data_IF_938090508775
#
_entry.id   IF_938090508775
#
_cell.length_a   1.000
_cell.length_b   1.000
_cell.length_c   1.000
_cell.angle_alpha   90.00
_cell.angle_beta   90.00
_cell.angle_gamma   90.00
#
_symmetry.space_group_name_H-M   'P 1'
#
loop_
_entity.id
_entity.type
_entity.pdbx_description
1 polymer ?
#
# COMPACT_ATOMS: atom_id res chain seq x y z
N UNK A 1 -3.07 -8.00 -57.81
CA UNK A 1 -1.61 -9.15 -58.35
C UNK A 1 -2.74 -10.49 -57.77
N UNK A 2 -2.37 -11.27 -59.23
CA UNK A 2 -3.02 -12.09 -59.40
C UNK A 2 -2.38 -13.52 -58.57
N UNK A 3 -2.84 -14.26 -57.82
CA UNK A 3 -1.79 -15.47 -56.80
C UNK A 3 -2.50 -15.95 -57.56
N UNK A 4 -1.36 -17.47 -58.32
CA UNK A 4 -0.84 -18.28 -59.02
C UNK A 4 -1.69 -19.58 -58.15
N UNK A 5 -2.29 -20.47 -58.56
CA UNK A 5 -2.90 -21.29 -58.01
C UNK A 5 -1.96 -22.49 -57.23
N UNK A 6 -0.66 -22.24 -58.04
CA UNK A 6 0.74 -22.99 -57.35
C UNK A 6 1.22 -22.62 -56.41
N UNK A 7 1.03 -21.13 -55.57
CA UNK A 7 1.22 -20.32 -54.60
C UNK A 7 0.45 -20.78 -53.45
N UNK A 8 -0.45 -20.76 -53.51
CA UNK A 8 -1.67 -20.37 -52.97
C UNK A 8 -2.05 -21.76 -51.86
N UNK A 9 -1.30 -22.85 -51.90
CA UNK A 9 -1.34 -23.54 -51.11
C UNK A 9 0.02 -23.58 -50.27
N UNK A 10 1.09 -23.17 -51.17
CA UNK A 10 2.22 -22.90 -50.00
C UNK A 10 1.93 -22.00 -48.79
N UNK A 11 1.52 -20.81 -49.17
CA UNK A 11 1.22 -19.62 -48.14
C UNK A 11 0.08 -20.32 -47.05
N UNK A 12 -0.84 -20.79 -47.60
CA UNK A 12 -1.79 -21.68 -46.70
C UNK A 12 -0.97 -22.79 -45.44
N UNK A 13 -0.27 -23.21 -46.28
CA UNK A 13 0.74 -23.88 -45.34
C UNK A 13 1.21 -23.39 -44.50
N UNK A 14 2.41 -22.01 -44.74
CA UNK A 14 3.00 -21.33 -43.58
C UNK A 14 2.14 -20.49 -42.91
N UNK A 15 1.10 -19.84 -43.49
CA UNK A 15 0.51 -19.50 -42.51
C UNK A 15 -0.34 -20.10 -40.97
N UNK A 16 -0.43 -21.61 -41.46
CA UNK A 16 -0.68 -22.86 -40.77
C UNK A 16 0.35 -22.76 -39.72
N UNK A 17 0.89 -23.02 -40.20
CA UNK A 17 2.32 -23.75 -39.24
C UNK A 17 2.90 -22.15 -38.07
N UNK A 18 3.22 -21.04 -38.67
CA UNK A 18 2.67 -19.65 -37.77
C UNK A 18 2.10 -19.37 -36.97
N UNK A 19 0.55 -19.85 -37.13
CA UNK A 19 -0.48 -20.07 -36.13
C UNK A 19 -0.20 -20.48 -35.16
N UNK A 20 0.07 -21.87 -35.56
CA UNK A 20 0.14 -23.12 -34.73
C UNK A 20 1.44 -22.97 -33.84
N UNK A 21 2.64 -22.77 -34.08
CA UNK A 21 3.88 -22.00 -33.15
C UNK A 21 3.38 -20.88 -32.58
N UNK A 22 2.64 -19.99 -32.93
CA UNK A 22 2.64 -18.98 -31.92
C UNK A 22 1.63 -18.95 -31.06
N UNK A 23 0.28 -19.80 -30.98
CA UNK A 23 -0.50 -20.37 -30.34
C UNK A 23 0.18 -21.03 -29.18
N UNK A 24 1.28 -22.44 -29.52
CA UNK A 24 2.04 -23.20 -28.48
C UNK A 24 3.20 -22.44 -27.94
N UNK A 25 3.72 -21.38 -28.44
CA UNK A 25 5.45 -20.80 -27.80
C UNK A 25 4.97 -19.62 -27.55
N UNK A 26 4.08 -18.93 -27.69
CA UNK A 26 4.15 -17.62 -26.91
C UNK A 26 3.35 -17.37 -25.44
N UNK A 27 3.08 -18.34 -24.57
CA UNK A 27 3.00 -18.38 -23.22
C UNK A 27 4.26 -18.80 -22.51
N UNK A 28 4.81 -18.24 -22.05
CA UNK A 28 5.89 -17.72 -21.45
C UNK A 28 6.14 -16.86 -20.39
N UNK A 29 4.84 -16.92 -19.37
CA UNK A 29 5.57 -16.17 -18.13
C UNK A 29 6.59 -17.71 -17.49
N UNK A 30 7.22 -17.29 -17.11
CA UNK A 30 8.07 -18.36 -16.69
C UNK A 30 8.12 -18.00 -14.79
N UNK A 31 7.71 -18.46 -13.65
CA UNK A 31 7.64 -17.85 -12.49
C UNK A 31 9.24 -17.82 -12.42
N UNK A 32 9.67 -16.76 -11.61
CA UNK A 32 11.21 -16.79 -11.21
C UNK A 32 11.00 -17.79 -10.27
N UNK A 33 12.20 -18.27 -10.17
CA UNK A 33 12.75 -19.25 -8.81
C UNK A 33 12.13 -20.57 -8.12
N UNK A 34 11.77 -21.54 -9.03
CA UNK A 34 11.48 -23.20 -8.67
C UNK A 34 12.83 -22.85 -7.00
N UNK A 35 12.52 -22.51 -5.67
CA UNK A 35 12.56 -23.03 -4.76
C UNK A 35 12.23 -24.31 -4.01
N UNK A 36 12.84 -24.75 -4.09
CA UNK A 36 12.56 -26.35 -3.48
C UNK A 36 11.83 -26.71 -1.98
N UNK A 37 10.79 -25.61 -1.49
CA UNK A 37 10.25 -25.16 -0.58
C UNK A 37 9.87 -26.72 -0.35
N UNK A 38 10.43 -27.04 1.27
CA UNK A 38 9.40 -27.88 1.94
C UNK A 38 8.11 -27.54 2.58
N UNK A 39 7.33 -28.42 1.77
CA UNK A 39 5.62 -28.02 2.00
C UNK A 39 5.44 -27.89 3.11
N UNK A 40 5.57 -26.61 3.54
CA UNK A 40 4.66 -26.17 5.07
C UNK A 40 3.51 -25.78 5.11
N UNK A 41 2.60 -26.73 5.48
CA UNK A 41 1.20 -26.20 5.68
C UNK A 41 1.31 -25.00 5.98
N UNK A 42 1.54 -23.69 6.92
CA UNK A 42 1.10 -22.65 6.57
C UNK A 42 1.38 -22.10 5.45
N UNK A 43 2.14 -22.04 4.54
CA UNK A 43 2.98 -21.39 3.73
C UNK A 43 1.17 -21.59 1.89
N UNK A 44 1.08 -23.34 2.86
CA UNK A 44 -0.20 -23.53 1.65
C UNK A 44 -1.60 -22.58 1.64
N UNK A 45 -1.61 -23.18 3.48
CA UNK A 45 -2.70 -22.26 3.82
C UNK A 45 -2.77 -20.50 3.67
N UNK A 46 -1.63 -19.90 3.70
CA UNK A 46 -1.04 -18.49 3.61
C UNK A 46 -1.95 -18.36 1.83
N UNK A 47 -1.33 -19.50 1.07
CA UNK A 47 -0.85 -19.25 -0.66
C UNK A 47 -2.88 -19.33 -1.20
N UNK A 48 -3.35 -20.09 0.12
CA UNK A 48 -4.66 -20.22 -0.62
C UNK A 48 -5.73 -19.01 0.21
N UNK A 49 -5.38 -18.40 1.29
CA UNK A 49 -6.07 -16.89 1.52
C UNK A 49 -5.87 -16.60 0.76
N UNK A 50 -4.31 -15.72 0.66
CA UNK A 50 -4.21 -14.82 -0.82
C UNK A 50 -5.15 -15.07 -1.75
N UNK A 51 -5.18 -16.46 -2.53
CA UNK A 51 -5.99 -16.43 -3.61
C UNK A 51 -7.44 -16.15 -3.39
N UNK A 52 -7.94 -16.00 -2.27
CA UNK A 52 -9.16 -15.82 -1.74
C UNK A 52 -9.59 -14.32 -1.98
N UNK A 53 -8.66 -13.59 -1.91
CA UNK A 53 -8.58 -12.02 -1.61
C UNK A 53 -9.16 -11.75 -3.21
N UNK A 54 -10.38 -11.41 -3.39
CA UNK A 54 -10.83 -10.90 -4.51
C UNK A 54 -9.80 -9.16 -4.56
N UNK A 55 -9.36 -8.84 -5.83
CA UNK A 55 -8.82 -7.77 -5.91
C UNK A 55 -9.61 -6.85 -5.33
N UNK A 56 -9.91 -5.82 -4.41
CA UNK A 56 -10.96 -4.77 -4.55
C UNK A 56 -10.20 -3.78 -5.82
N UNK A 57 -11.49 -3.76 -6.57
CA UNK A 57 -10.83 -1.76 -7.20
C UNK A 57 -12.00 -1.19 -6.96
N UNK A 58 -11.57 -0.11 -6.80
CA UNK A 58 -12.04 1.53 -6.71
C UNK A 58 -11.81 1.89 -7.81
N UNK A 59 -13.12 2.67 -8.11
CA UNK A 59 -13.57 3.40 -8.68
C UNK A 59 -12.74 5.06 -8.51
N UNK A 60 -11.84 5.11 -9.49
CA UNK A 60 -11.68 6.59 -9.49
C UNK A 60 -11.76 7.95 -10.35
N UNK A 61 -13.05 7.47 -10.68
CA UNK A 61 -13.42 8.63 -11.78
C UNK A 61 -13.62 10.15 -11.15
N UNK A 62 -13.85 9.75 -9.67
CA UNK A 62 -14.54 11.25 -9.14
C UNK A 62 -13.34 11.86 -8.88
N UNK A 63 -11.69 11.13 -9.23
CA UNK A 63 -10.29 12.30 -9.18
C UNK A 63 -10.67 13.09 -10.16
N UNK A 64 -11.45 12.41 -11.32
CA UNK A 64 -11.22 13.42 -12.68
C UNK A 64 -12.30 14.28 -12.58
N UNK A 65 -13.10 14.69 -11.35
CA UNK A 65 -14.02 15.47 -12.02
C UNK A 65 -13.60 16.71 -11.64
N UNK A 66 -14.15 18.11 -12.18
CA UNK A 66 -13.48 19.26 -12.48
C UNK A 66 -14.11 19.66 -10.97
N UNK A 67 -14.75 19.25 -10.23
CA UNK A 67 -16.06 19.37 -8.65
C UNK A 67 -14.40 19.15 -8.01
N UNK A 68 -14.55 17.96 -8.07
CA UNK A 68 -13.36 17.56 -6.81
C UNK A 68 -11.75 18.11 -7.05
N UNK A 69 -11.58 18.04 -7.98
CA UNK A 69 -10.55 19.16 -8.18
C UNK A 69 -10.25 20.44 -7.60
N UNK A 70 -11.73 20.94 -7.70
CA UNK A 70 -12.10 22.42 -7.24
C UNK A 70 -12.50 22.96 -5.95
N UNK A 71 -12.17 21.31 -5.02
CA UNK A 71 -12.48 21.38 -3.48
C UNK A 71 -11.07 22.31 -2.74
N UNK A 72 -11.79 23.14 -1.94
CA UNK A 72 -10.60 23.61 -1.40
C UNK A 72 -10.47 23.65 0.13
N UNK A 73 -9.63 23.00 0.83
CA UNK A 73 -9.78 22.95 2.35
C UNK A 73 -10.26 24.20 3.37
N UNK A 74 -11.05 23.22 4.08
CA UNK A 74 -12.18 24.19 5.08
C UNK A 74 -11.18 23.99 6.81
N UNK A 75 -10.07 23.19 6.98
CA UNK A 75 -9.47 23.10 7.84
C UNK A 75 -8.91 23.82 8.61
N UNK A 76 -9.09 24.05 9.71
CA UNK A 76 -8.91 25.71 10.90
C UNK A 76 -7.78 25.04 11.36
N UNK A 77 -6.79 25.71 11.15
CA UNK A 77 -5.09 25.58 12.21
C UNK A 77 -5.50 25.18 13.31
N UNK A 78 -4.74 24.23 13.86
CA UNK A 78 -4.78 23.83 15.30
C UNK A 78 -3.30 24.11 15.62
N UNK A 79 -3.61 25.60 16.46
CA UNK A 79 -2.21 25.63 17.32
C UNK A 79 -1.65 24.67 17.86
N UNK A 80 -0.34 24.51 18.32
CA UNK A 80 0.05 23.58 19.36
C UNK A 80 -0.54 24.45 20.50
N UNK A 81 -0.93 23.25 21.58
CA UNK A 81 -1.34 23.68 23.18
C UNK A 81 0.22 23.59 23.48
N UNK A 82 0.31 24.70 24.75
CA UNK A 82 1.88 24.08 25.25
C UNK A 82 1.53 23.15 26.30
N UNK A 83 2.63 22.12 26.66
CA UNK A 83 2.67 21.15 27.21
C UNK A 83 1.94 21.86 28.49
N UNK A 84 0.50 20.63 29.45
CA UNK A 84 -0.66 20.95 29.83
C UNK A 84 0.37 21.24 31.44
N UNK A 85 -0.27 21.16 32.48
CA UNK A 85 -0.29 21.21 33.94
C UNK A 85 0.20 19.61 34.05
N UNK A 86 1.89 19.59 35.08
CA UNK A 86 2.12 18.36 35.46
C UNK A 86 0.69 17.64 36.24
N UNK A 87 0.83 16.00 35.74
CA UNK A 87 -0.03 15.26 36.02
C UNK A 87 -0.28 15.46 37.94
N UNK A 88 -1.60 15.70 38.50
CA UNK A 88 -1.44 15.94 39.90
C UNK A 88 -1.48 14.56 40.22
N UNK A 89 -1.43 13.27 39.82
CA UNK A 89 -1.56 11.75 40.02
C UNK A 89 -0.59 11.19 39.47
N UNK A 90 0.92 12.01 39.20
CA UNK A 90 2.07 11.42 38.70
C UNK A 90 2.52 10.61 39.95
N UNK A 91 3.47 9.52 39.69
CA UNK A 91 3.81 8.75 41.14
C UNK A 91 4.85 9.90 41.55
N UNK A 92 5.06 9.73 42.81
CA UNK A 92 6.31 10.79 43.89
C UNK A 92 7.34 10.38 43.76
N UNK A 93 8.16 8.81 42.75
CA UNK A 93 9.23 8.80 42.70
C UNK A 93 9.93 9.83 41.63
N UNK A 94 8.85 10.50 40.86
CA UNK A 94 9.64 11.26 39.97
C UNK A 94 9.05 13.32 40.29
N UNK A 95 9.44 13.34 41.44
CA UNK A 95 9.13 15.30 42.10
C UNK A 95 10.71 15.06 42.19
N UNK A 96 11.30 16.11 41.05
CA UNK A 96 12.65 16.66 41.49
C UNK A 96 11.92 18.05 42.49
N UNK A 97 12.50 17.70 43.96
CA UNK A 97 11.78 18.44 45.03
C UNK A 97 12.91 19.83 45.02
N UNK A 98 13.57 19.79 44.06
CA UNK A 98 14.26 21.09 44.40
C UNK A 98 13.76 22.29 43.76
N UNK A 99 12.85 22.68 42.67
CA UNK A 99 11.43 23.39 42.66
C UNK A 99 10.93 24.44 43.92
N UNK A 100 10.53 23.73 44.83
CA UNK A 100 9.75 24.19 46.28
C UNK A 100 10.23 24.74 47.03
N UNK A 101 11.73 25.14 47.23
CA UNK A 101 12.76 25.57 48.41
C UNK A 101 12.60 27.08 48.47
N UNK A 102 12.07 27.54 47.23
CA UNK A 102 12.41 29.44 47.38
C UNK A 102 11.04 30.54 47.55
N UNK A 103 9.71 29.95 48.18
CA UNK A 103 8.73 30.77 48.68
C UNK A 103 8.80 30.33 50.22
N UNK A 104 9.63 30.93 51.05
CA UNK A 104 9.04 31.30 52.40
C UNK A 104 8.88 32.69 52.66
N UNK A 105 7.88 32.85 52.98
CA UNK A 105 7.13 34.90 53.61
C UNK A 105 7.24 34.75 54.68
N UNK A 106 8.73 35.78 54.66
CA UNK A 106 9.03 36.35 55.95
C UNK A 106 7.72 37.41 56.77
N UNK A 107 7.52 36.77 57.78
CA UNK A 107 5.92 37.35 58.63
C UNK A 107 7.27 38.35 59.90
N UNK A 108 6.58 39.27 59.56
CA UNK A 108 7.41 41.38 60.31
C UNK A 108 6.56 41.27 61.71
N UNK A 109 6.83 40.89 62.51
CA UNK A 109 6.02 40.93 64.38
C UNK A 109 6.40 42.13 64.54
N UNK A 110 4.92 42.78 64.94
CA UNK A 110 4.88 44.17 65.27
C UNK A 110 6.02 44.74 66.92
#
# INVERSE_FOLDING_TARGET
MKLNTSITPLILLIVAGASIYWYFFTGTEQPPLSASSSKNQAQTEFQTLVGKLTPISFDTSIFSDARFNALVDLMTPIAPEPAGRLDPFASISHVDLSSVSSSSPSVNKK
#
